data_IF_657850096175
#
_entry.id   IF_657850096175
#
_cell.length_a   1.000
_cell.length_b   1.000
_cell.length_c   1.000
_cell.angle_alpha   90.00
_cell.angle_beta   90.00
_cell.angle_gamma   90.00
#
_symmetry.space_group_name_H-M   'P 1'
#
loop_
_entity.id
_entity.type
_entity.pdbx_description
1 polymer ?
#
# COMPACT_ATOMS: atom_id res chain seq x y z
N UNK A 1 13.94 14.57 -13.94
CA UNK A 1 14.69 13.40 -13.24
C UNK A 1 14.96 14.20 -11.86
N UNK A 2 15.67 14.65 -11.66
CA UNK A 2 15.95 14.97 -10.21
C UNK A 2 14.67 14.86 -8.61
N UNK A 3 13.88 15.55 -9.16
CA UNK A 3 12.58 15.91 -8.50
C UNK A 3 11.81 14.89 -8.55
N UNK A 4 11.67 14.09 -9.32
CA UNK A 4 11.02 12.38 -9.53
C UNK A 4 11.11 11.69 -8.53
N UNK A 5 12.62 11.48 -8.50
CA UNK A 5 13.34 10.25 -7.65
C UNK A 5 12.70 10.97 -6.24
N UNK A 6 13.60 11.85 -5.91
CA UNK A 6 13.09 12.71 -4.54
C UNK A 6 11.43 12.24 -4.36
N UNK A 7 10.72 12.38 -4.95
CA UNK A 7 8.89 12.55 -4.76
C UNK A 7 9.01 10.81 -4.83
N UNK A 8 9.39 9.68 -5.65
CA UNK A 8 9.30 8.56 -5.50
C UNK A 8 9.72 7.72 -3.67
N UNK A 9 11.19 8.39 -3.46
CA UNK A 9 11.43 8.22 -2.29
C UNK A 9 10.70 8.82 -0.75
N UNK A 10 10.24 10.03 -0.82
CA UNK A 10 9.39 10.88 -0.31
C UNK A 10 8.03 9.71 -0.13
N UNK A 11 7.27 9.43 -1.31
CA UNK A 11 5.99 8.76 -1.50
C UNK A 11 5.96 7.26 -0.75
N UNK A 12 7.17 6.80 -0.50
CA UNK A 12 7.19 5.10 0.05
C UNK A 12 7.29 5.61 1.38
N UNK A 13 7.70 7.03 1.82
CA UNK A 13 7.36 6.71 3.65
C UNK A 13 6.20 7.66 3.82
N UNK A 14 5.53 8.61 2.92
CA UNK A 14 3.87 9.33 2.71
C UNK A 14 3.15 8.48 2.96
N UNK A 15 3.46 7.41 2.23
CA UNK A 15 2.37 6.25 2.02
C UNK A 15 2.00 5.68 3.46
N UNK A 16 3.10 5.28 4.59
CA UNK A 16 3.28 4.50 6.00
C UNK A 16 2.92 5.74 6.86
N UNK A 17 3.21 6.73 6.42
CA UNK A 17 2.81 7.98 7.58
C UNK A 17 1.41 8.29 7.51
N UNK A 18 1.04 8.12 6.40
CA UNK A 18 -0.51 8.50 6.01
C UNK A 18 -1.81 7.49 6.74
N UNK A 19 -0.81 6.08 6.68
CA UNK A 19 -1.19 5.45 7.51
C UNK A 19 -1.34 5.22 9.11
N UNK A 20 -0.52 5.83 9.66
CA UNK A 20 -0.25 6.19 11.00
C UNK A 20 -1.17 7.30 11.52
N UNK A 21 -1.21 8.04 10.75
CA UNK A 21 -2.28 9.34 11.00
C UNK A 21 -3.30 9.19 11.02
N UNK A 22 -3.38 8.49 9.92
CA UNK A 22 -5.21 7.54 10.15
C UNK A 22 -5.66 6.78 10.89
N UNK A 23 -5.11 6.32 11.42
CA UNK A 23 -5.02 5.58 12.92
C UNK A 23 -5.20 6.05 13.91
N UNK A 24 -4.30 7.15 14.07
CA UNK A 24 -4.32 8.01 15.24
C UNK A 24 -5.27 8.74 15.06
N UNK A 25 -5.69 9.65 13.91
CA UNK A 25 -6.97 10.79 13.93
C UNK A 25 -8.68 9.73 13.75
N UNK A 26 -8.92 8.31 13.80
CA UNK A 26 -9.80 7.25 14.03
C UNK A 26 -9.70 7.37 15.58
N UNK A 27 -8.59 7.11 16.47
CA UNK A 27 -8.54 6.93 18.21
C UNK A 27 -8.88 8.00 18.39
N UNK A 28 -8.05 9.45 18.28
CA UNK A 28 -8.57 10.94 18.91
C UNK A 28 -10.39 10.98 18.11
N UNK A 29 -10.71 11.03 17.32
CA UNK A 29 -11.83 11.29 16.57
C UNK A 29 -12.90 10.50 17.63
N UNK A 30 -13.29 9.20 18.09
CA UNK A 30 -13.54 8.54 18.90
C UNK A 30 -13.64 9.22 20.80
N UNK A 31 -12.46 9.35 20.87
CA UNK A 31 -12.31 10.02 22.09
C UNK A 31 -13.02 11.64 22.16
N UNK A 32 -12.78 12.30 20.95
CA UNK A 32 -13.02 14.01 20.73
C UNK A 32 -14.62 13.49 20.93
N UNK A 33 -15.20 13.13 20.34
CA UNK A 33 -16.83 12.82 20.19
C UNK A 33 -17.57 12.12 21.28
N UNK A 34 -16.98 11.36 22.23
CA UNK A 34 -17.28 11.11 23.30
C UNK A 34 -17.04 12.30 24.48
N UNK A 35 -15.87 12.64 24.18
CA UNK A 35 -16.14 14.41 24.84
C UNK A 35 -17.10 15.59 24.87
N UNK A 36 -17.39 15.63 23.79
CA UNK A 36 -18.17 16.67 23.38
C UNK A 36 -19.50 16.44 23.14
N UNK A 37 -20.04 14.88 23.19
CA UNK A 37 -21.17 14.75 23.45
C UNK A 37 -21.44 14.58 24.84
N UNK A 38 -20.80 14.27 25.79
CA UNK A 38 -20.63 14.94 27.54
C UNK A 38 -20.85 16.27 27.62
N UNK A 39 -20.09 16.82 26.81
CA UNK A 39 -20.05 18.34 27.24
C UNK A 39 -21.37 18.85 26.73
N UNK A 40 -21.58 18.39 26.02
CA UNK A 40 -23.02 18.95 24.99
C UNK A 40 -23.95 18.44 26.06
N UNK A 41 -23.96 17.25 26.04
CA UNK A 41 -25.37 16.63 27.19
C UNK A 41 -25.48 17.65 28.66
N UNK A 42 -24.46 17.94 29.18
CA UNK A 42 -24.71 19.05 30.46
C UNK A 42 -24.51 20.12 30.24
N UNK A 43 -24.32 20.74 29.15
CA UNK A 43 -24.44 22.18 28.77
C UNK A 43 -26.39 22.14 28.70
N UNK A 44 -26.63 21.05 28.01
CA UNK A 44 -28.67 20.66 27.59
C UNK A 44 -29.10 20.34 29.00
N UNK A 45 -28.50 19.69 29.42
CA UNK A 45 -29.25 19.46 31.20
C UNK A 45 -29.02 20.64 31.91
N UNK A 46 -28.38 21.66 31.86
CA UNK A 46 -27.91 23.00 32.73
C UNK A 46 -29.32 24.10 32.08
N UNK A 47 -29.04 23.89 30.75
CA UNK A 47 -30.49 24.97 29.72
C UNK A 47 -31.79 24.63 30.37
N UNK A 48 -32.31 23.30 30.47
CA UNK A 48 -33.86 23.38 31.07
C UNK A 48 -34.01 22.37 30.06
N UNK A 49 -33.42 22.74 29.26
CA UNK A 49 -34.38 21.66 27.64
C UNK A 49 -34.65 20.46 28.39
N UNK A 50 -36.08 19.81 27.32
CA UNK A 50 -36.57 18.91 28.52
C UNK A 50 -35.27 17.50 27.96
N UNK A 51 -34.81 16.85 29.37
CA UNK A 51 -33.84 15.87 29.16
C UNK A 51 -34.10 14.75 28.55
N UNK A 52 -35.46 14.26 28.64
CA UNK A 52 -35.91 13.21 27.71
C UNK A 52 -35.47 13.20 26.09
N UNK A 53 -36.03 14.54 25.73
CA UNK A 53 -35.95 14.89 24.35
C UNK A 53 -34.22 14.59 23.81
N UNK A 54 -33.19 15.57 24.38
CA UNK A 54 -32.20 15.32 24.32
C UNK A 54 -31.55 14.13 24.73
N UNK A 55 -31.91 13.22 25.65
CA UNK A 55 -31.00 12.44 25.97
C UNK A 55 -31.52 11.16 24.80
N UNK A 56 -32.91 10.87 24.42
CA UNK A 56 -33.03 10.14 23.53
C UNK A 56 -31.98 10.23 22.26
N UNK A 57 -31.60 11.55 21.79
CA UNK A 57 -31.16 11.32 20.38
C UNK A 57 -29.75 11.43 20.68
N UNK A 58 -29.05 12.08 21.64
CA UNK A 58 -27.83 11.83 22.37
C UNK A 58 -27.57 10.47 22.58
N UNK A 59 -28.55 9.22 22.91
CA UNK A 59 -28.17 7.94 23.35
C UNK A 59 -27.90 6.96 21.57
N UNK A 60 -29.23 7.94 20.84
CA UNK A 60 -28.97 7.49 19.52
C UNK A 60 -27.57 7.62 18.70
N UNK A 61 -27.12 8.67 19.07
CA UNK A 61 -25.92 9.00 18.48
C UNK A 61 -25.00 8.77 18.74
N UNK A 62 -24.73 8.46 20.16
CA UNK A 62 -23.80 7.44 20.75
C UNK A 62 -23.79 6.02 20.14
N UNK A 63 -24.94 5.32 20.05
CA UNK A 63 -25.10 4.11 19.53
C UNK A 63 -24.07 4.47 18.16
N UNK A 64 -24.68 4.98 17.48
CA UNK A 64 -24.11 5.34 15.82
C UNK A 64 -22.50 5.44 16.07
N UNK A 65 -22.32 6.33 16.56
CA UNK A 65 -20.91 6.42 17.16
C UNK A 65 -20.55 5.06 17.43
N UNK A 66 -20.50 4.06 18.37
CA UNK A 66 -19.84 3.32 18.42
C UNK A 66 -19.77 2.17 17.18
N UNK A 67 -20.52 2.21 16.78
CA UNK A 67 -20.73 1.20 14.96
C UNK A 67 -19.67 1.86 14.15
N UNK A 68 -19.37 2.86 14.13
CA UNK A 68 -18.53 3.64 13.74
C UNK A 68 -17.20 3.83 13.64
N UNK A 69 -17.25 3.66 14.60
CA UNK A 69 -15.54 3.05 15.50
C UNK A 69 -15.34 1.90 15.53
N UNK A 70 -16.18 0.78 15.21
CA UNK A 70 -15.88 -0.44 15.25
C UNK A 70 -15.58 -0.65 13.27
N UNK A 71 -16.08 0.57 12.45
CA UNK A 71 -15.89 0.01 11.25
C UNK A 71 -14.42 0.32 10.78
N UNK A 72 -14.05 1.96 11.44
CA UNK A 72 -12.88 2.72 11.19
C UNK A 72 -11.84 1.52 12.21
N UNK A 73 -11.70 1.03 13.14
CA UNK A 73 -11.18 -0.26 13.52
C UNK A 73 -10.76 -1.45 12.68
N UNK A 74 -11.52 -1.88 11.76
CA UNK A 74 -12.08 -2.69 10.38
C UNK A 74 -11.32 -2.14 9.46
N UNK A 75 -11.41 -0.53 9.29
CA UNK A 75 -10.29 -0.22 7.95
C UNK A 75 -9.10 -0.02 8.74
N UNK A 76 -8.53 0.28 9.90
CA UNK A 76 -7.36 0.13 10.21
C UNK A 76 -6.53 -1.12 10.06
N UNK A 77 -7.16 -2.05 10.25
CA UNK A 77 -6.64 -3.59 9.89
C UNK A 77 -6.56 -4.00 8.37
N UNK A 78 -7.11 -3.48 7.83
CA UNK A 78 -6.94 -3.23 6.36
C UNK A 78 -5.72 -2.62 5.93
N UNK A 79 -6.16 -1.31 5.99
CA UNK A 79 -4.96 -0.29 5.96
C UNK A 79 -3.49 -0.72 5.93
N UNK A 80 -3.74 -1.67 7.32
CA UNK A 80 -2.49 -2.12 7.71
C UNK A 80 -1.82 -3.65 7.18
N UNK A 81 -2.71 -4.06 6.88
CA UNK A 81 -3.01 -5.40 5.75
C UNK A 81 -1.76 -5.12 4.10
N UNK A 82 -3.07 -3.72 3.70
CA UNK A 82 -2.18 -3.11 2.27
C UNK A 82 -1.00 -2.69 1.78
N UNK A 83 -0.76 -2.26 3.60
CA UNK A 83 1.06 -2.05 3.41
C UNK A 83 1.83 -3.06 3.72
N UNK A 84 1.46 -4.10 4.38
CA UNK A 84 2.57 -5.02 4.53
C UNK A 84 2.61 -5.67 3.29
N UNK A 85 1.00 -5.94 2.63
CA UNK A 85 1.18 -6.60 0.93
C UNK A 85 2.05 -6.04 0.33
N UNK A 86 1.93 -4.30 0.37
CA UNK A 86 2.91 -3.42 -0.84
C UNK A 86 4.70 -4.13 -0.61
N UNK A 87 4.65 -3.65 1.16
CA UNK A 87 6.18 -3.88 1.46
C UNK A 87 6.54 -4.97 1.07
N UNK A 88 5.77 -6.39 1.12
CA UNK A 88 6.16 -7.92 0.72
C UNK A 88 6.70 -8.14 -0.78
N UNK A 89 5.43 -7.26 -1.71
CA UNK A 89 6.00 -7.15 -3.10
C UNK A 89 6.61 -6.54 -3.29
N UNK A 90 7.16 -5.25 -3.01
CA UNK A 90 8.65 -4.42 -3.31
C UNK A 90 9.32 -5.24 -2.81
N UNK A 91 9.30 -6.10 -1.42
CA UNK A 91 10.73 -6.95 -1.20
C UNK A 91 10.73 -8.18 -2.08
N UNK A 92 9.69 -8.39 -2.43
CA UNK A 92 9.66 -9.53 -4.17
C UNK A 92 10.04 -9.41 -5.02
N UNK A 93 9.98 -7.94 -5.01
CA UNK A 93 10.65 -7.54 -6.73
C UNK A 93 11.84 -6.97 -6.67
N UNK A 94 12.31 -6.84 -5.43
CA UNK A 94 14.12 -6.72 -5.18
C UNK A 94 14.52 -8.03 -5.09
N UNK A 95 13.84 -8.85 -4.46
CA UNK A 95 14.69 -10.14 -4.28
C UNK A 95 15.01 -10.80 -5.41
N UNK A 96 13.99 -10.64 -6.85
CA UNK A 96 14.32 -10.70 -7.71
C UNK A 96 14.95 -10.55 -8.83
N UNK A 97 16.04 -9.67 -8.92
CA UNK A 97 16.81 -9.07 -9.50
C UNK A 97 18.15 -9.72 -9.17
N UNK A 98 18.37 -10.52 -8.52
CA UNK A 98 19.52 -11.60 -8.61
C UNK A 98 19.83 -12.38 -9.38
N UNK A 99 19.48 -13.34 -9.71
CA UNK A 99 19.46 -13.99 -10.98
C UNK A 99 19.51 -13.95 -12.43
N UNK A 100 20.41 -12.93 -13.26
CA UNK A 100 20.40 -12.99 -14.27
C UNK A 100 21.36 -12.55 -14.64
N UNK A 101 22.75 -13.61 -14.23
CA UNK A 101 24.39 -13.20 -14.53
C UNK A 101 24.79 -14.72 -14.44
N UNK A 102 25.33 -15.36 -15.11
CA UNK A 102 25.22 -16.97 -15.61
C UNK A 102 24.10 -17.95 -16.40
N UNK A 103 24.49 -17.41 -17.59
CA UNK A 103 25.11 -18.07 -18.87
C UNK A 103 25.63 -17.48 -20.09
N UNK A 104 26.84 -16.87 -19.95
CA UNK A 104 27.25 -16.31 -21.06
C UNK A 104 27.25 -17.75 -22.43
N UNK A 105 27.05 -17.02 -23.55
CA UNK A 105 26.88 -17.71 -24.72
C UNK A 105 28.24 -18.13 -24.98
N UNK A 106 28.57 -19.97 -25.09
CA UNK A 106 29.70 -20.36 -26.16
C UNK A 106 29.42 -20.01 -27.58
N UNK A 107 30.04 -19.00 -27.83
CA UNK A 107 30.10 -19.19 -29.40
C UNK A 107 31.46 -19.79 -29.63
N UNK A 108 31.86 -20.77 -30.07
CA UNK A 108 33.50 -20.88 -30.45
C UNK A 108 33.37 -20.89 -32.01
N UNK A 109 33.57 -19.52 -32.73
CA UNK A 109 33.76 -20.15 -33.97
C UNK A 109 34.87 -20.45 -34.25
N UNK A 110 34.38 -21.59 -35.23
CA UNK A 110 35.78 -21.87 -36.46
C UNK A 110 35.99 -21.44 -37.68
N UNK A 111 36.46 -20.40 -38.05
CA UNK A 111 37.10 -19.68 -39.22
C UNK A 111 38.11 -21.32 -39.44
N UNK A 112 38.35 -21.29 -40.66
CA UNK A 112 39.58 -21.97 -41.46
C UNK A 112 39.39 -23.06 -42.73
N UNK A 113 39.18 -22.52 -43.86
CA UNK A 113 40.15 -22.75 -45.15
C UNK A 113 39.56 -22.65 -46.48
N UNK A 114 39.88 -21.37 -46.76
CA UNK A 114 39.43 -21.33 -48.47
C UNK A 114 40.54 -22.08 -48.95
N UNK A 115 40.58 -22.69 -49.71
CA UNK A 115 41.05 -23.13 -51.18
C UNK A 115 41.04 -24.36 -51.80
N UNK A 116 41.37 -24.15 -53.04
CA UNK A 116 41.61 -25.67 -54.05
C UNK A 116 40.43 -25.63 -54.81
N UNK A 117 40.12 -24.94 -56.01
CA UNK A 117 40.44 -25.08 -57.53
C UNK A 117 40.07 -26.14 -57.98
N UNK A 118 38.98 -26.23 -59.11
CA UNK A 118 38.95 -27.02 -60.48
C UNK A 118 39.32 -28.09 -60.61
N UNK A 119 38.15 -28.92 -61.11
CA UNK A 119 38.30 -29.30 -62.51
C UNK A 119 37.65 -30.91 -62.33
N UNK A 120 36.43 -30.51 -63.41
CA UNK A 120 36.01 -31.50 -64.38
C UNK A 120 35.20 -33.08 -64.46
N UNK A 121 34.50 -33.42 -64.66
CA UNK A 121 33.35 -34.42 -64.97
C UNK A 121 33.61 -35.43 -65.87
N UNK A 122 32.88 -37.11 -65.37
CA UNK A 122 32.18 -37.90 -66.57
C UNK A 122 32.04 -39.33 -65.48
N UNK A 123 30.60 -39.58 -65.27
CA UNK A 123 29.69 -40.29 -66.29
C UNK A 123 30.62 -41.79 -66.41
N UNK A 124 29.72 -42.87 -66.53
CA UNK A 124 28.97 -44.32 -67.21
C UNK A 124 30.47 -44.87 -66.82
N UNK A 125 30.63 -46.13 -66.20
CA UNK A 125 30.30 -47.37 -66.69
C UNK A 125 29.99 -48.38 -65.95
#
# INVERSE_FOLDING_TARGET
>A
VPIIFVVEVLGMVIKPAALAIRLFANMVGGHTLMATLMMFGAMAGSAGLAMFAVGGISLLAGGFAVIITFLELFVAFLQAFVFMFLTAVFISQMAHHGEHHDEEHGHEDHHGSVSADTHSPKAAH
#
